data_IF_742826513985
#
_entry.id   IF_742826513985
#
_cell.length_a   1.000
_cell.length_b   1.000
_cell.length_c   1.000
_cell.angle_alpha   90.00
_cell.angle_beta   90.00
_cell.angle_gamma   90.00
#
_symmetry.space_group_name_H-M   'P 1'
#
loop_
_entity.id
_entity.type
_entity.pdbx_description
1 polymer ?
#
# COMPACT_ATOMS: atom_id res chain seq x y z
N UNK A 1 -4.84 6.45 0.18
CA UNK A 1 -4.61 7.49 -0.47
C UNK A 1 -5.96 8.34 0.07
N UNK A 2 -6.97 8.67 -0.47
CA UNK A 2 -7.94 9.77 0.19
C UNK A 2 -8.18 9.73 1.60
N UNK A 3 -8.39 8.71 2.41
CA UNK A 3 -8.48 8.80 3.35
C UNK A 3 -7.05 9.72 4.58
N UNK A 4 -6.39 9.48 3.97
CA UNK A 4 -4.96 10.24 4.34
C UNK A 4 -5.02 11.10 3.85
N UNK A 5 -5.27 11.74 2.69
CA UNK A 5 -5.37 12.98 2.40
C UNK A 5 -6.43 14.31 3.11
N UNK A 6 -7.35 13.73 3.36
CA UNK A 6 -8.43 13.92 4.63
C UNK A 6 -8.01 13.87 5.57
N UNK A 7 -7.09 13.22 6.37
CA UNK A 7 -7.15 12.89 7.42
C UNK A 7 -5.58 14.14 7.99
N UNK A 8 -5.14 14.43 6.99
CA UNK A 8 -4.11 15.34 7.15
C UNK A 8 -4.44 16.80 6.72
N UNK A 9 -5.52 16.91 6.23
CA UNK A 9 -6.59 18.22 6.07
C UNK A 9 -7.32 18.95 6.53
N UNK A 10 -7.73 17.60 7.17
CA UNK A 10 -9.64 18.02 8.00
C UNK A 10 -9.50 16.94 9.10
N UNK A 11 -8.26 17.81 10.02
CA UNK A 11 -8.10 16.33 10.98
C UNK A 11 -9.08 16.56 12.09
N UNK A 12 -9.93 18.15 12.37
CA UNK A 12 -11.28 17.95 13.19
C UNK A 12 -12.24 17.23 12.96
N UNK A 13 -12.91 17.04 11.23
CA UNK A 13 -13.64 16.56 10.92
C UNK A 13 -13.82 15.06 10.62
N UNK A 14 -12.51 14.82 10.71
CA UNK A 14 -12.11 13.16 10.69
C UNK A 14 -12.59 12.44 11.60
N UNK A 15 -12.25 12.74 12.76
CA UNK A 15 -12.76 12.32 14.15
C UNK A 15 -14.45 12.20 14.24
N UNK A 16 -14.80 12.59 13.54
CA UNK A 16 -16.19 13.17 13.84
C UNK A 16 -17.14 11.83 12.83
N UNK A 17 -16.29 11.67 11.62
CA UNK A 17 -16.75 10.53 10.78
C UNK A 17 -16.74 9.75 10.71
N UNK A 18 -17.68 8.76 11.18
CA UNK A 18 -17.06 7.64 11.88
C UNK A 18 -16.79 6.39 10.53
N UNK A 19 -16.85 5.39 10.99
CA UNK A 19 -16.28 3.93 9.74
C UNK A 19 -17.07 4.01 8.52
N UNK A 20 -18.26 4.51 8.58
CA UNK A 20 -19.17 4.27 7.68
C UNK A 20 -18.86 5.04 5.93
N UNK A 21 -18.06 5.73 6.06
CA UNK A 21 -17.44 6.10 4.27
C UNK A 21 -16.20 4.99 4.11
N UNK A 22 -15.31 5.06 4.99
CA UNK A 22 -14.62 3.89 5.23
C UNK A 22 -14.82 2.57 4.31
N UNK A 23 -15.73 1.95 5.31
CA UNK A 23 -16.42 0.64 4.88
C UNK A 23 -17.89 0.69 3.23
N UNK A 24 -18.02 2.18 3.06
CA UNK A 24 -19.03 2.26 1.91
C UNK A 24 -17.69 2.42 0.51
N UNK A 25 -16.66 2.81 1.09
CA UNK A 25 -15.63 2.76 0.13
C UNK A 25 -15.14 1.26 -0.26
N UNK A 26 -14.96 0.74 0.73
CA UNK A 26 -14.70 -0.80 0.52
C UNK A 26 -15.76 -1.91 -0.13
N UNK A 27 -16.98 -1.77 0.46
CA UNK A 27 -17.78 -2.39 -0.20
C UNK A 27 -18.11 -2.26 -1.78
N UNK A 28 -17.70 -0.97 -2.14
CA UNK A 28 -17.68 -0.50 -3.54
C UNK A 28 -16.32 -0.92 -4.37
N UNK A 29 -15.30 -1.04 -4.02
CA UNK A 29 -14.47 -1.82 -4.52
C UNK A 29 -14.49 -3.11 -4.83
N UNK A 30 -15.21 -3.66 -3.80
CA UNK A 30 -15.60 -5.27 -3.66
C UNK A 30 -16.46 -5.46 -4.83
N UNK A 31 -17.29 -4.85 -5.00
CA UNK A 31 -19.12 -4.66 -5.91
C UNK A 31 -17.99 -4.53 -7.09
N UNK A 32 -17.32 -3.66 -7.92
CA UNK A 32 -16.67 -3.56 -8.88
C UNK A 32 -15.78 -4.34 -9.26
N UNK A 33 -14.68 -5.22 -8.04
CA UNK A 33 -13.60 -5.79 -8.56
C UNK A 33 -14.93 -7.70 -8.91
N UNK A 34 -15.70 -7.90 -8.31
CA UNK A 34 -16.64 -9.43 -8.18
C UNK A 34 -17.42 -8.90 -9.80
N UNK A 35 -17.79 -7.68 -10.03
CA UNK A 35 -18.50 -7.92 -11.27
C UNK A 35 -17.40 -7.64 -12.68
N UNK A 36 -16.25 -6.83 -12.81
CA UNK A 36 -15.03 -7.34 -13.43
C UNK A 36 -14.65 -8.76 -13.83
N UNK A 37 -14.58 -9.69 -12.94
CA UNK A 37 -14.16 -10.89 -12.04
C UNK A 37 -15.15 -11.77 -13.30
N UNK A 38 -16.25 -11.40 -12.79
CA UNK A 38 -17.54 -12.26 -13.43
C UNK A 38 -17.13 -11.84 -15.06
N UNK A 39 -17.26 -10.78 -15.42
CA UNK A 39 -17.22 -10.56 -16.99
C UNK A 39 -15.93 -10.81 -17.31
N UNK A 40 -14.97 -11.20 -16.94
CA UNK A 40 -13.62 -11.49 -17.30
C UNK A 40 -13.86 -13.51 -17.72
N UNK A 41 -14.72 -14.39 -16.67
CA UNK A 41 -14.82 -15.44 -16.67
C UNK A 41 -15.95 -15.38 -17.63
N UNK A 42 -17.20 -14.98 -17.65
CA UNK A 42 -18.43 -14.56 -19.14
C UNK A 42 -17.72 -14.65 -20.35
N UNK A 43 -17.05 -13.92 -20.52
CA UNK A 43 -16.35 -13.42 -21.98
C UNK A 43 -15.15 -14.56 -22.14
N UNK A 44 -14.60 -14.90 -21.02
CA UNK A 44 -13.53 -16.15 -21.36
C UNK A 44 -14.54 -17.70 -21.89
N UNK A 45 -15.23 -17.87 -21.29
CA UNK A 45 -16.03 -19.20 -21.47
C UNK A 45 -17.13 -19.35 -23.05
N UNK A 46 -17.20 -17.96 -23.16
CA UNK A 46 -17.70 -17.94 -24.35
C UNK A 46 -16.53 -18.40 -25.62
N UNK A 47 -15.63 -17.59 -24.90
CA UNK A 47 -14.77 -18.41 -26.24
C UNK A 47 -14.30 -19.87 -26.04
N UNK A 48 -15.20 -20.71 -26.93
CA UNK A 48 -14.99 -22.47 -27.04
C UNK A 48 -13.46 -22.49 -27.74
N UNK A 49 -13.17 -22.06 -28.53
CA UNK A 49 -11.67 -22.52 -29.26
C UNK A 49 -10.04 -22.00 -28.53
N UNK A 50 -10.51 -21.08 -27.76
CA UNK A 50 -9.82 -20.85 -26.17
C UNK A 50 -9.08 -22.41 -25.62
N UNK A 51 -10.59 -23.03 -25.22
CA UNK A 51 -10.19 -23.58 -24.25
C UNK A 51 -9.61 -25.12 -25.22
N UNK A 52 -10.41 -25.27 -25.97
CA UNK A 52 -9.88 -26.45 -26.88
C UNK A 52 -8.32 -26.20 -27.43
N UNK A 53 -7.70 -25.36 -27.41
CA UNK A 53 -6.14 -25.71 -27.20
C UNK A 53 -5.39 -26.57 -26.58
N UNK A 54 -4.43 -27.85 -26.44
CA UNK A 54 -3.87 -28.25 -25.86
C UNK A 54 -3.24 -27.34 -24.37
N UNK A 55 -3.19 -26.37 -24.52
CA UNK A 55 -1.62 -25.16 -24.22
C UNK A 55 -1.26 -25.88 -22.55
N UNK A 56 -2.11 -26.52 -21.72
CA UNK A 56 -1.97 -26.65 -20.41
C UNK A 56 -1.84 -25.30 -19.48
N UNK A 57 -2.57 -24.03 -20.39
CA UNK A 57 -2.02 -22.93 -19.69
C UNK A 57 -3.83 -22.37 -19.44
N UNK A 58 -4.26 -22.12 -18.79
CA UNK A 58 -5.78 -21.88 -18.25
C UNK A 58 -5.53 -20.44 -17.58
N UNK A 59 -5.68 -19.86 -19.14
CA UNK A 59 -5.25 -18.31 -19.61
C UNK A 59 -6.82 -17.92 -19.24
N UNK A 60 -7.58 -16.84 -18.12
CA UNK A 60 -8.41 -16.00 -18.60
C UNK A 60 -8.80 -15.12 -19.85
N UNK A 61 -7.40 -15.15 -20.44
CA UNK A 61 -7.89 -14.66 -21.54
C UNK A 61 -8.12 -14.93 -22.80
N UNK A 62 -9.41 -14.00 -23.19
CA UNK A 62 -9.63 -15.04 -24.70
C UNK A 62 -9.69 -13.32 -25.86
N UNK A 63 -10.33 -13.80 -26.75
CA UNK A 63 -10.33 -12.85 -27.94
C UNK A 63 -11.45 -11.56 -27.41
N UNK A 64 -11.78 -12.05 -26.88
CA UNK A 64 -13.21 -11.12 -26.43
C UNK A 64 -12.55 -9.67 -25.58
N UNK A 65 -12.07 -10.63 -24.45
CA UNK A 65 -11.49 -10.22 -23.22
C UNK A 65 -10.47 -9.33 -23.50
N UNK A 66 -9.13 -9.62 -24.48
CA UNK A 66 -7.68 -9.55 -24.16
C UNK A 66 -7.88 -7.96 -24.46
N UNK A 67 -8.42 -7.21 -25.19
CA UNK A 67 -7.76 -5.91 -24.91
C UNK A 67 -8.26 -4.97 -23.82
N UNK A 68 -9.48 -5.47 -23.19
CA UNK A 68 -10.04 -5.19 -21.92
C UNK A 68 -9.26 -5.19 -20.68
N UNK A 69 -8.41 -6.47 -20.40
CA UNK A 69 -7.67 -6.60 -19.88
C UNK A 69 -6.60 -5.73 -19.78
N UNK A 70 -6.02 -5.55 -21.02
CA UNK A 70 -4.54 -4.98 -21.25
C UNK A 70 -4.74 -3.59 -21.18
N UNK A 71 -5.82 -3.26 -21.80
CA UNK A 71 -6.49 -1.15 -20.90
C UNK A 71 -6.31 -1.74 -19.15
N UNK A 72 -7.33 -2.55 -19.08
CA UNK A 72 -7.71 -2.02 -17.00
C UNK A 72 -6.09 -2.28 -16.55
N UNK A 73 -4.87 -3.40 -16.69
CA UNK A 73 -3.93 -3.57 -16.58
C UNK A 73 -3.22 -1.76 -16.37
N UNK A 74 -2.82 -1.19 -17.80
CA UNK A 74 -2.41 0.02 -17.68
C UNK A 74 -2.74 1.33 -16.89
N UNK A 75 -4.18 0.90 -17.20
CA UNK A 75 -5.18 2.11 -16.46
C UNK A 75 -4.57 1.80 -14.44
N UNK A 76 -4.69 0.50 -14.42
CA UNK A 76 -4.42 0.71 -12.96
C UNK A 76 -2.92 0.56 -12.46
N UNK A 77 -1.74 0.65 -13.49
CA UNK A 77 -0.60 0.89 -12.96
C UNK A 77 -0.82 2.40 -13.52
N UNK A 78 -1.29 2.90 -14.08
CA UNK A 78 -1.27 4.27 -14.17
C UNK A 78 -1.72 5.05 -13.03
N UNK A 79 -2.73 4.46 -12.28
CA UNK A 79 -3.44 4.91 -11.03
C UNK A 79 -2.62 5.02 -9.65
N UNK A 80 -1.93 3.37 -10.33
CA UNK A 80 -0.91 3.23 -9.00
C UNK A 80 0.14 3.90 -8.83
N UNK A 81 0.83 4.81 -10.31
CA UNK A 81 2.14 5.51 -10.23
C UNK A 81 1.19 6.74 -9.76
N UNK A 82 0.34 7.25 -9.61
CA UNK A 82 -0.13 9.22 -9.81
C UNK A 82 -0.40 9.08 -7.81
N UNK A 83 -1.13 7.40 -7.69
CA UNK A 83 -1.63 7.16 -5.97
C UNK A 83 0.62 7.13 -5.31
N UNK A 84 0.97 6.94 -5.72
CA UNK A 84 2.30 6.63 -5.12
C UNK A 84 3.12 7.70 -5.10
N UNK A 85 2.78 8.67 -6.27
CA UNK A 85 3.45 9.75 -6.46
C UNK A 85 2.26 11.00 -5.40
N UNK A 86 1.26 11.30 -5.10
CA UNK A 86 0.53 11.72 -4.27
C UNK A 86 0.98 11.48 -2.53
N UNK A 87 1.23 10.09 -2.65
CA UNK A 87 1.69 9.46 -0.90
C UNK A 87 2.72 10.27 -0.91
N UNK A 88 3.78 10.32 -1.48
CA UNK A 88 4.80 10.87 -1.29
C UNK A 88 5.53 12.05 -1.20
N UNK A 89 4.40 12.77 -1.93
CA UNK A 89 3.84 14.27 -1.49
C UNK A 89 3.46 14.74 0.00
N UNK A 90 2.71 13.50 0.46
CA UNK A 90 2.11 14.38 1.43
C UNK A 90 2.95 13.72 2.45
N UNK A 91 3.53 12.53 2.53
CA UNK A 91 4.99 12.29 3.42
C UNK A 91 5.76 13.31 3.10
N UNK A 92 6.47 13.71 2.10
CA UNK A 92 6.69 15.04 2.76
C UNK A 92 6.65 16.39 3.17
N UNK A 93 5.02 16.72 3.08
CA UNK A 93 4.41 17.36 3.60
C UNK A 93 4.83 17.41 5.17
N UNK A 94 4.17 16.28 5.93
CA UNK A 94 3.83 15.93 6.96
C UNK A 94 5.30 15.98 7.29
N UNK A 95 6.36 15.21 6.88
CA UNK A 95 7.93 15.75 7.33
C UNK A 95 8.15 16.96 7.61
N UNK A 96 7.60 17.78 6.75
CA UNK A 96 8.03 19.34 6.97
C UNK A 96 7.37 20.18 8.02
N UNK A 97 5.69 19.47 8.14
CA UNK A 97 5.43 20.15 9.32
C UNK A 97 5.39 19.68 10.91
N UNK A 98 6.07 18.61 10.69
CA UNK A 98 6.47 17.84 11.91
C UNK A 98 8.07 18.06 12.21
N UNK A 99 8.46 19.08 11.39
CA UNK A 99 10.15 19.76 11.60
C UNK A 99 9.64 21.26 12.11
N UNK A 100 9.35 21.69 11.45
CA UNK A 100 8.44 22.99 11.81
C UNK A 100 7.96 22.69 13.08
N UNK A 101 7.07 22.40 13.84
CA UNK A 101 6.83 22.47 15.13
C UNK A 101 7.58 21.96 16.22
N UNK A 102 8.49 21.46 15.80
CA UNK A 102 9.96 20.92 16.88
C UNK A 102 10.63 22.02 16.68
N UNK A 103 10.69 23.23 16.07
CA UNK A 103 11.72 23.99 15.85
C UNK A 103 11.07 25.23 17.18
N UNK A 104 9.72 25.81 16.35
CA UNK A 104 8.97 27.18 16.85
C UNK A 104 8.96 26.65 18.88
N UNK A 105 9.70 27.74 19.28
CA UNK A 105 9.02 27.41 21.07
C UNK A 105 8.14 27.85 21.50
N UNK A 106 7.80 26.70 22.50
CA UNK A 106 6.48 26.73 22.92
C UNK A 106 5.63 27.62 23.13
N UNK A 107 6.15 29.22 23.56
CA UNK A 107 5.78 30.07 24.27
C UNK A 107 4.37 30.59 23.04
N UNK A 108 4.23 30.67 21.72
CA UNK A 108 3.41 31.18 20.91
C UNK A 108 2.88 29.83 19.90
N UNK A 109 2.52 28.92 20.86
CA UNK A 109 1.48 27.77 20.11
C UNK A 109 0.35 27.88 19.96
N UNK A 110 -0.52 28.37 18.77
CA UNK A 110 -1.82 28.54 18.95
C UNK A 110 -1.78 26.92 19.48
N UNK A 111 -3.20 26.91 20.31
CA UNK A 111 -3.78 25.46 19.89
C UNK A 111 -3.20 24.55 19.93
N UNK A 112 -2.21 23.66 21.10
CA UNK A 112 -1.36 22.36 20.59
C UNK A 112 -2.35 21.24 21.03
N UNK A 113 -3.01 20.99 19.51
CA UNK A 113 -3.86 19.64 19.89
C UNK A 113 -3.10 18.45 19.57
N UNK A 114 -3.06 17.59 20.83
CA UNK A 114 -2.33 16.31 20.93
C UNK A 114 -2.74 15.33 19.73
N UNK A 115 -3.87 15.34 19.33
CA UNK A 115 -4.43 14.29 18.92
C UNK A 115 -3.82 14.84 16.93
N UNK A 116 -3.66 15.99 16.99
CA UNK A 116 -3.47 16.57 14.81
C UNK A 116 -1.60 15.84 15.31
N UNK A 117 -0.71 16.01 16.26
CA UNK A 117 0.41 15.56 16.45
C UNK A 117 0.00 13.83 16.74
N UNK A 118 -0.61 13.44 17.56
CA UNK A 118 -0.57 11.84 16.96
C UNK A 118 -0.79 11.43 15.69
N UNK A 119 -1.74 12.12 14.67
CA UNK A 119 -2.16 11.41 13.60
C UNK A 119 -0.91 11.66 12.28
N UNK A 120 -0.52 12.83 12.84
CA UNK A 120 1.06 13.59 11.87
C UNK A 120 1.81 12.50 11.98
N UNK A 121 2.40 12.02 13.24
CA UNK A 121 3.46 10.81 13.46
C UNK A 121 2.68 9.69 12.79
N UNK A 122 1.63 9.09 12.64
CA UNK A 122 0.63 7.95 12.53
C UNK A 122 0.86 7.95 11.21
N UNK A 123 0.08 8.99 10.60
CA UNK A 123 0.60 9.49 8.74
C UNK A 123 1.92 9.22 8.19
N UNK A 124 2.82 9.40 8.71
CA UNK A 124 4.14 9.46 8.69
C UNK A 124 4.80 7.96 8.85
N UNK A 125 4.49 7.39 9.99
CA UNK A 125 4.72 6.22 9.78
C UNK A 125 4.49 5.04 8.97
N UNK A 126 2.88 4.50 8.87
CA UNK A 126 2.05 4.57 8.06
C UNK A 126 2.57 4.68 6.09
N UNK A 127 2.97 5.91 6.36
CA UNK A 127 3.82 5.87 4.86
C UNK A 127 5.34 5.47 4.42
N UNK A 128 5.61 5.17 5.72
CA UNK A 128 7.12 4.51 5.46
C UNK A 128 7.35 3.46 5.46
N UNK A 129 5.93 2.34 5.48
CA UNK A 129 5.55 1.26 5.46
C UNK A 129 5.04 0.85 3.69
N UNK A 130 3.83 1.59 3.13
CA UNK A 130 3.28 1.50 2.22
C UNK A 130 4.07 2.24 0.88
N UNK A 131 4.72 3.35 0.84
CA UNK A 131 5.71 3.75 -0.45
C UNK A 131 6.98 2.91 -0.67
N UNK A 132 7.51 1.77 0.26
CA UNK A 132 8.55 1.13 -0.60
C UNK A 132 7.67 -0.25 -1.12
N UNK A 133 5.94 -0.45 -0.65
CA UNK A 133 5.17 -1.26 -0.91
C UNK A 133 4.79 -1.21 -2.53
N UNK A 134 4.28 0.18 -2.39
CA UNK A 134 3.47 0.78 -3.75
C UNK A 134 4.83 0.58 -4.87
N UNK A 135 5.48 0.81 -4.58
CA UNK A 135 7.12 0.79 -5.67
C UNK A 135 6.99 -0.14 -6.05
N UNK A 136 7.32 -1.08 -5.41
CA UNK A 136 7.64 -2.90 -5.32
C UNK A 136 6.25 -3.29 -6.44
N UNK A 137 5.04 -3.13 -6.13
CA UNK A 137 4.32 -3.19 -7.02
C UNK A 137 4.15 -2.63 -8.57
N UNK A 138 4.97 -1.45 -8.61
CA UNK A 138 5.03 -0.82 -9.80
C UNK A 138 5.94 -1.33 -10.63
N UNK A 139 7.09 -1.39 -9.77
CA UNK A 139 8.05 -1.73 -10.81
C UNK A 139 7.81 -3.22 -11.18
N UNK A 140 7.61 -4.62 -9.96
CA UNK A 140 7.47 -5.50 -10.89
C UNK A 140 5.96 -5.70 -11.73
N UNK A 141 4.93 -5.69 -11.54
CA UNK A 141 4.02 -5.50 -12.05
C UNK A 141 3.94 -4.87 -13.58
N UNK A 142 4.97 -3.90 -13.48
CA UNK A 142 5.10 -2.77 -14.87
C UNK A 142 6.37 -3.83 -15.56
N UNK A 143 6.81 -4.51 -14.83
CA UNK A 143 7.72 -5.53 -15.41
C UNK A 143 7.11 -6.42 -16.22
N UNK A 144 6.01 -7.65 -16.04
CA UNK A 144 5.33 -7.80 -16.23
C UNK A 144 4.16 -7.94 -17.01
N UNK A 145 3.99 -6.49 -16.95
CA UNK A 145 2.63 -6.05 -17.81
C UNK A 145 3.34 -5.81 -19.45
N UNK A 146 4.11 -5.06 -19.06
CA UNK A 146 5.43 -4.64 -20.43
C UNK A 146 5.70 -5.88 -21.12
N UNK A 147 6.51 -7.23 -20.15
CA UNK A 147 6.53 -8.24 -21.24
C UNK A 147 5.59 -9.39 -21.57
N UNK A 148 4.70 -9.33 -21.08
CA UNK A 148 3.24 -9.89 -21.32
C UNK A 148 2.59 -9.30 -22.43
N UNK A 149 2.85 -8.00 -22.93
CA UNK A 149 2.60 -7.25 -24.00
C UNK A 149 3.10 -7.10 -25.42
N UNK A 150 4.65 -7.08 -24.98
CA UNK A 150 5.76 -7.44 -25.78
C UNK A 150 5.57 -8.97 -26.86
N UNK A 151 5.17 -9.86 -25.52
CA UNK A 151 5.23 -11.43 -25.77
C UNK A 151 3.96 -11.61 -26.54
N UNK A 152 2.97 -11.00 -26.67
CA UNK A 152 1.73 -11.12 -27.26
C UNK A 152 1.96 -10.40 -28.62
N UNK A 153 2.47 -9.39 -29.13
CA UNK A 153 2.58 -8.42 -30.51
C UNK A 153 3.38 -9.75 -31.23
N UNK A 154 4.19 -10.16 -30.36
CA UNK A 154 5.44 -11.40 -31.11
C UNK A 154 4.72 -12.85 -31.38
N UNK A 155 3.28 -13.10 -30.61
CA UNK A 155 2.74 -14.29 -30.45
C UNK A 155 3.03 -15.09 -31.80
N UNK A 156 2.73 -14.85 -32.73
CA UNK A 156 2.55 -14.73 -34.07
C UNK A 156 4.34 -15.33 -34.93
N UNK A 157 5.00 -14.52 -33.86
CA UNK A 157 6.36 -15.13 -35.05
C UNK A 157 7.12 -16.33 -34.01
N UNK A 158 6.72 -16.58 -33.23
CA UNK A 158 7.07 -17.45 -32.01
C UNK A 158 6.43 -18.85 -32.25
N UNK A 159 7.39 -19.66 -32.01
CA UNK A 159 7.04 -21.26 -31.46
C UNK A 159 6.24 -21.01 -30.24
N UNK A 160 5.03 -22.25 -30.28
CA UNK A 160 4.41 -22.30 -28.77
C UNK A 160 4.74 -22.59 -27.73
N UNK A 161 5.92 -23.57 -27.56
CA UNK A 161 6.57 -23.75 -26.51
C UNK A 161 7.82 -23.14 -26.35
N UNK A 162 8.43 -22.01 -26.69
CA UNK A 162 8.99 -20.78 -26.69
C UNK A 162 8.26 -20.04 -26.08
N UNK A 163 6.99 -19.26 -26.62
CA UNK A 163 5.81 -18.55 -26.25
C UNK A 163 5.56 -18.68 -24.96
N UNK A 164 5.29 -20.02 -24.20
CA UNK A 164 4.92 -20.45 -23.24
C UNK A 164 5.58 -20.63 -21.53
N UNK A 165 7.03 -20.77 -22.72
CA UNK A 165 8.15 -20.67 -21.41
C UNK A 165 8.73 -19.13 -21.32
N UNK A 166 8.80 -18.20 -22.14
CA UNK A 166 8.85 -17.21 -22.16
C UNK A 166 7.53 -16.39 -20.87
N UNK A 167 6.30 -17.07 -21.38
CA UNK A 167 4.99 -16.43 -20.66
C UNK A 167 5.57 -16.89 -19.12
N UNK A 168 5.48 -17.54 -18.79
CA UNK A 168 5.82 -18.50 -17.68
C UNK A 168 6.98 -17.86 -16.56
N UNK A 169 8.44 -16.85 -17.57
CA UNK A 169 9.39 -16.43 -16.96
C UNK A 169 8.60 -15.16 -16.68
N UNK A 170 7.69 -14.04 -17.48
CA UNK A 170 6.71 -13.19 -16.69
C UNK A 170 6.17 -13.54 -15.44
N UNK A 171 5.22 -14.35 -15.72
CA UNK A 171 4.37 -15.03 -14.26
C UNK A 171 5.31 -14.79 -13.06
N UNK A 172 6.38 -15.28 -13.37
CA UNK A 172 7.71 -15.20 -11.55
C UNK A 172 7.27 -13.98 -11.03
N UNK A 173 7.39 -12.69 -12.19
CA UNK A 173 7.37 -11.69 -11.18
C UNK A 173 6.11 -10.97 -10.29
N UNK A 174 4.58 -11.47 -10.29
CA UNK A 174 3.50 -11.35 -9.49
C UNK A 174 4.17 -11.94 -8.52
N UNK A 175 4.49 -12.81 -8.52
CA UNK A 175 5.19 -14.06 -7.22
C UNK A 175 5.86 -13.27 -6.39
N UNK A 176 7.60 -12.88 -7.37
CA UNK A 176 8.69 -12.23 -6.41
C UNK A 176 7.89 -11.14 -6.00
N UNK A 177 6.84 -9.93 -6.25
CA UNK A 177 6.67 -9.11 -5.72
C UNK A 177 5.71 -9.48 -4.21
N UNK A 178 4.99 -10.16 -4.49
CA UNK A 178 4.27 -11.21 -3.27
C UNK A 178 5.31 -11.66 -2.05
N UNK A 179 6.23 -12.02 -2.56
CA UNK A 179 7.16 -12.62 -1.73
C UNK A 179 8.62 -11.56 -0.51
N UNK A 180 8.67 -9.89 -2.27
CA UNK A 180 9.04 -8.97 -1.33
C UNK A 180 8.10 -8.22 -0.54
N UNK A 181 7.07 -8.05 -0.69
CA UNK A 181 5.91 -7.53 0.34
C UNK A 181 5.99 -7.93 1.19
N UNK A 182 5.69 -9.14 1.49
CA UNK A 182 5.88 -10.16 2.65
C UNK A 182 7.54 -9.60 3.49
N UNK A 183 8.41 -9.50 3.37
CA UNK A 183 9.79 -9.25 3.91
C UNK A 183 9.80 -7.84 3.99
N UNK A 184 8.95 -7.14 3.29
CA UNK A 184 8.79 -6.04 3.64
C UNK A 184 8.69 -5.44 5.10
N UNK A 185 7.38 -6.17 5.18
CA UNK A 185 6.67 -6.54 5.99
C UNK A 185 6.78 -6.60 7.33
N UNK A 186 7.53 -8.43 7.40
CA UNK A 186 8.79 -8.17 8.29
C UNK A 186 9.28 -7.91 8.89
N UNK A 187 10.53 -7.25 8.35
CA UNK A 187 11.75 -5.86 8.40
C UNK A 187 11.26 -4.56 8.61
N UNK A 188 9.66 -4.30 8.69
CA UNK A 188 9.04 -3.00 9.07
C UNK A 188 8.52 -3.44 10.64
N UNK A 189 7.67 -4.40 10.78
CA UNK A 189 7.20 -5.27 12.07
C UNK A 189 8.64 -5.36 13.35
N UNK A 190 9.22 -5.92 12.72
CA UNK A 190 10.95 -5.86 13.66
C UNK A 190 11.30 -5.41 14.01
N UNK A 191 11.58 -3.55 13.29
CA UNK A 191 11.74 -2.46 13.01
C UNK A 191 11.17 -1.94 14.13
N UNK A 192 9.92 -2.15 14.54
CA UNK A 192 8.85 -1.18 15.70
C UNK A 192 8.92 -2.22 16.74
N UNK A 193 9.16 -3.70 16.73
CA UNK A 193 9.38 -3.63 18.08
C UNK A 193 10.74 -3.32 18.84
N UNK A 194 11.65 -3.77 17.86
CA UNK A 194 12.77 -3.24 18.37
C UNK A 194 13.01 -1.69 19.16
N UNK A 195 12.31 -0.82 18.03
CA UNK A 195 12.39 0.78 18.91
C UNK A 195 11.34 0.67 20.24
N UNK A 196 10.07 0.13 20.23
CA UNK A 196 9.50 -0.20 21.49
C UNK A 196 10.05 -1.01 22.49
N UNK A 197 10.63 -1.70 22.20
CA UNK A 197 11.72 -2.47 23.36
C UNK A 197 12.96 -1.22 24.14
N UNK A 198 13.60 -0.83 23.22
CA UNK A 198 14.54 0.31 23.37
C UNK A 198 13.94 1.56 24.24
N UNK A 199 13.08 2.41 23.85
CA UNK A 199 11.88 3.26 25.14
C UNK A 199 11.11 2.65 25.70
N UNK A 200 11.09 1.45 26.19
CA UNK A 200 10.51 0.95 27.63
C UNK A 200 11.86 0.81 28.55
N UNK A 201 12.67 0.87 27.96
CA UNK A 201 13.71 0.59 29.33
C UNK A 201 14.14 1.85 29.57
N UNK A 202 14.23 3.22 28.97
CA UNK A 202 14.65 4.29 29.53
C UNK A 202 13.00 5.06 30.82
N UNK A 203 12.22 4.40 30.44
CA UNK A 203 10.47 4.64 30.78
C UNK A 203 10.74 4.34 32.14
N UNK A 204 11.17 3.04 32.38
CA UNK A 204 11.03 1.91 33.58
C UNK A 204 12.03 2.70 34.36
N UNK A 205 13.29 2.99 34.19
CA UNK A 205 14.39 3.96 35.01
C UNK A 205 13.39 5.32 35.62
N UNK A 206 12.93 6.29 34.74
CA UNK A 206 12.61 7.29 34.76
C UNK A 206 11.06 7.35 35.78
N UNK A 207 10.62 5.99 35.72
CA UNK A 207 9.69 5.80 36.48
C UNK A 207 9.68 5.66 37.97
N UNK A 208 10.63 4.88 38.17
CA UNK A 208 11.44 4.37 39.32
C UNK A 208 12.21 5.48 40.05
N UNK A 209 12.87 6.26 39.28
CA UNK A 209 13.36 7.45 39.74
C UNK A 209 12.47 8.56 40.07
N UNK A 210 10.78 8.63 39.14
CA UNK A 210 9.89 9.29 39.83
C UNK A 210 8.75 9.20 41.05
N UNK A 211 9.28 7.66 41.12
CA UNK A 211 8.34 6.78 42.35
C UNK A 211 9.39 6.82 43.71
N UNK A 212 10.35 6.92 43.29
CA UNK A 212 11.59 7.29 44.50
C UNK A 212 11.49 8.49 44.98
N UNK A 213 12.05 9.32 44.52
CA UNK A 213 11.32 11.08 44.52
C UNK A 213 9.95 11.26 45.33
N UNK A 214 8.88 10.87 44.71
CA UNK A 214 7.43 10.74 45.64
C UNK A 214 7.76 10.63 47.04
N UNK A 215 8.43 9.01 46.94
CA UNK A 215 8.70 8.51 48.13
C UNK A 215 9.27 8.81 49.37
N UNK A 216 10.32 9.42 49.25
CA UNK A 216 10.92 10.85 49.96
C UNK A 216 10.29 12.07 49.98
N UNK A 217 9.69 12.73 49.26
CA UNK A 217 8.36 13.36 49.70
C UNK A 217 7.37 13.23 50.91
N UNK A 218 7.06 12.12 50.45
CA UNK A 218 6.15 11.46 51.70
C UNK A 218 6.23 11.17 52.99
N UNK A 219 8.00 10.83 52.99
CA UNK A 219 8.28 10.16 53.99
C UNK A 219 9.04 11.96 54.94
N UNK A 220 9.15 12.50 54.16
CA UNK A 220 9.49 13.86 55.15
C UNK A 220 8.35 14.69 55.78
N UNK A 221 7.32 14.11 55.77
CA UNK A 221 6.60 15.01 56.26
C UNK A 221 5.96 13.86 57.45
#
# INVERSE_FOLDING_TARGET
>A
MLERVRATIFVKHYEMEGIKFTAGGIIFVWILSISYTIYIICSALADQDAFGQSLGIVALTSKYNATIILCSFYTTLFICVVITFCDFLVYRANKRIRRKSRCEKPDIAPTYSLSANYQLRENIFSMRLILPLDAAYIIFNGIYMTGAAILRIHRNEMYVEQYTSIYYVFMTFPLLHSAITLLIYICFVNRIKEKRILKIQPLDRSGQLYFNELRKQWNTK
#
